data_IF_618339817740
#
_entry.id   IF_618339817740
#
_cell.length_a   1.000
_cell.length_b   1.000
_cell.length_c   1.000
_cell.angle_alpha   90.00
_cell.angle_beta   90.00
_cell.angle_gamma   90.00
#
_symmetry.space_group_name_H-M   'P 1'
#
loop_
_entity.id
_entity.type
_entity.pdbx_description
1 polymer ?
#
# COMPACT_ATOMS: atom_id res chain seq x y z
N UNK A 1 -19.70 9.90 -11.51
CA UNK A 1 -18.17 9.40 -11.67
C UNK A 1 -17.55 10.30 -11.20
N UNK A 2 -16.44 9.91 -10.32
CA UNK A 2 -15.18 10.27 -9.96
C UNK A 2 -14.53 10.51 -11.31
N UNK A 3 -14.51 11.79 -11.53
CA UNK A 3 -13.58 12.18 -13.51
C UNK A 3 -12.30 11.46 -13.24
N UNK A 4 -11.46 11.39 -12.01
CA UNK A 4 -10.21 11.34 -11.69
C UNK A 4 -9.66 9.95 -12.65
N UNK A 5 -10.27 9.29 -12.65
CA UNK A 5 -9.82 7.99 -13.49
C UNK A 5 -10.62 7.50 -15.04
N UNK A 6 -10.72 7.83 -15.94
CA UNK A 6 -11.11 7.69 -17.11
C UNK A 6 -10.44 6.32 -18.03
N UNK A 7 -11.25 5.77 -18.50
CA UNK A 7 -10.88 4.03 -19.78
C UNK A 7 -10.97 3.25 -18.09
N UNK A 8 -9.66 2.57 -18.90
CA UNK A 8 -9.30 1.17 -17.98
C UNK A 8 -8.31 1.70 -17.06
N UNK A 9 -8.12 3.20 -16.59
CA UNK A 9 -7.73 3.43 -15.66
C UNK A 9 -8.14 3.10 -13.79
N UNK A 10 -7.51 2.28 -13.00
CA UNK A 10 -8.49 2.48 -12.08
C UNK A 10 -7.04 2.57 -10.64
N UNK A 11 -7.57 2.87 -9.49
CA UNK A 11 -6.95 3.23 -8.29
C UNK A 11 -5.68 2.09 -8.24
N UNK A 12 -6.45 0.98 -8.25
CA UNK A 12 -5.03 -0.35 -8.02
C UNK A 12 -4.42 0.01 -9.10
N UNK A 13 -4.48 -0.27 -10.68
CA UNK A 13 -3.81 0.22 -11.60
C UNK A 13 -2.92 1.34 -11.16
N UNK A 14 -3.38 2.53 -10.98
CA UNK A 14 -2.40 4.03 -11.09
C UNK A 14 -1.33 3.42 -9.73
N UNK A 15 -1.79 3.06 -8.65
CA UNK A 15 -0.82 2.29 -7.26
C UNK A 15 0.35 1.70 -8.29
N UNK A 16 -0.20 0.56 -8.56
CA UNK A 16 0.95 -0.84 -9.49
C UNK A 16 1.82 -0.09 -10.12
N UNK A 17 1.62 0.79 -11.29
CA UNK A 17 2.42 1.75 -12.17
C UNK A 17 2.78 2.54 -11.13
N UNK A 18 3.15 3.02 -10.00
CA UNK A 18 4.37 3.22 -8.77
C UNK A 18 4.42 2.80 -7.82
N UNK A 19 5.32 1.13 -8.62
CA UNK A 19 5.99 0.30 -7.44
C UNK A 19 6.97 0.35 -6.85
N UNK A 20 7.50 1.69 -7.11
CA UNK A 20 8.42 1.63 -5.82
C UNK A 20 8.55 3.22 -5.27
N UNK A 21 7.43 4.18 -5.80
CA UNK A 21 7.19 5.17 -4.94
C UNK A 21 6.03 5.58 -4.22
N UNK A 22 6.09 4.96 -3.17
CA UNK A 22 4.97 4.99 -2.03
C UNK A 22 4.91 6.52 -1.67
N UNK A 23 5.82 6.86 -1.27
CA UNK A 23 6.02 8.79 -1.18
C UNK A 23 4.93 9.51 -2.39
N UNK A 24 4.86 9.03 -3.57
CA UNK A 24 3.72 9.84 -4.43
C UNK A 24 2.55 9.38 -4.41
N UNK A 25 1.88 8.41 -3.98
CA UNK A 25 0.62 7.69 -3.22
C UNK A 25 -0.14 7.85 -2.24
N UNK A 26 1.19 7.94 -0.64
CA UNK A 26 0.44 8.31 0.72
C UNK A 26 0.08 9.20 0.86
N UNK A 27 -1.08 9.58 1.60
CA UNK A 27 -1.54 10.90 2.13
C UNK A 27 -0.87 11.67 2.79
N UNK A 28 -0.19 13.06 2.41
CA UNK A 28 0.95 13.87 3.05
C UNK A 28 0.61 14.16 4.73
N UNK A 29 -0.65 13.69 5.22
CA UNK A 29 -0.98 14.02 6.45
C UNK A 29 -0.23 12.66 7.41
N UNK A 30 0.07 11.31 6.47
CA UNK A 30 0.54 10.07 7.38
C UNK A 30 1.99 9.94 7.02
N UNK A 31 2.83 10.93 5.58
CA UNK A 31 4.11 10.93 5.83
C UNK A 31 4.58 12.05 5.53
N UNK A 32 5.35 12.75 6.08
CA UNK A 32 6.10 14.11 5.76
C UNK A 32 7.44 13.68 5.72
N UNK A 33 8.94 14.60 4.52
CA UNK A 33 9.89 14.55 4.34
C UNK A 33 10.39 14.58 5.92
N UNK A 34 10.57 15.38 6.73
CA UNK A 34 10.79 15.89 8.07
C UNK A 34 10.51 14.77 8.99
N UNK A 35 9.94 13.81 8.85
CA UNK A 35 9.80 13.06 10.32
C UNK A 35 10.87 12.20 10.63
N UNK A 36 11.26 12.15 11.66
CA UNK A 36 12.50 11.45 12.10
C UNK A 36 12.50 9.96 11.59
N UNK A 37 11.53 9.42 11.72
CA UNK A 37 11.23 8.14 11.52
C UNK A 37 10.74 7.87 10.21
N UNK A 38 10.86 8.83 9.19
CA UNK A 38 10.42 8.58 7.57
C UNK A 38 11.06 7.28 6.99
N UNK A 39 12.18 6.94 7.26
CA UNK A 39 12.49 5.05 6.47
C UNK A 39 11.46 4.16 6.93
N UNK A 40 11.51 4.27 8.82
CA UNK A 40 10.30 3.55 9.07
C UNK A 40 9.25 2.94 8.71
N UNK A 41 8.25 4.75 8.79
CA UNK A 41 7.21 4.88 7.76
C UNK A 41 6.95 4.16 6.69
N UNK A 42 7.67 4.61 5.70
CA UNK A 42 7.87 4.66 4.07
C UNK A 42 8.34 2.97 4.06
N UNK A 43 8.84 2.10 5.13
CA UNK A 43 9.04 0.69 4.97
C UNK A 43 7.92 -0.39 5.74
N UNK A 44 7.00 0.52 6.05
CA UNK A 44 5.87 0.17 6.89
C UNK A 44 4.48 0.14 5.57
N UNK A 45 4.88 1.47 5.73
CA UNK A 45 3.59 1.54 3.94
C UNK A 45 4.07 0.87 3.04
N UNK A 46 5.15 1.14 2.32
CA UNK A 46 5.44 -0.05 1.08
C UNK A 46 5.18 -1.31 1.72
N UNK A 47 5.14 -1.70 2.97
CA UNK A 47 4.71 -3.34 3.20
C UNK A 47 3.12 -3.65 2.81
N UNK A 48 2.54 -2.29 3.61
CA UNK A 48 1.15 -2.42 3.55
C UNK A 48 0.32 -2.17 2.36
N UNK A 49 1.08 -1.26 1.24
CA UNK A 49 0.53 -0.97 -0.28
C UNK A 49 0.87 -2.50 -1.00
N UNK A 50 1.87 -3.32 -0.52
CA UNK A 50 1.98 -4.57 -1.18
C UNK A 50 1.19 -5.54 -0.82
N UNK A 51 0.66 -5.69 0.53
CA UNK A 51 -0.36 -6.50 0.69
C UNK A 51 -1.54 -5.94 0.22
N UNK A 52 -1.79 -4.31 -0.02
CA UNK A 52 -3.22 -3.54 -0.61
C UNK A 52 -3.15 -4.29 -2.03
N UNK A 53 -2.21 -4.60 -2.95
CA UNK A 53 -2.17 -4.90 -4.22
C UNK A 53 -2.64 -6.45 -4.32
N UNK A 54 -1.97 -7.28 -3.47
CA UNK A 54 -2.05 -8.54 -3.20
C UNK A 54 -3.76 -9.21 -2.82
N UNK A 55 -3.87 -8.31 -2.06
CA UNK A 55 -5.54 -8.46 -1.89
C UNK A 55 -6.68 -7.68 -3.01
N UNK A 56 -6.10 -6.89 -3.89
CA UNK A 56 -6.85 -6.52 -5.14
C UNK A 56 -6.62 -7.21 -6.47
N UNK A 57 -6.01 -8.31 -6.07
CA UNK A 57 -5.71 -9.41 -7.40
C UNK A 57 -7.09 -9.50 -8.09
N UNK A 58 -7.00 -9.63 -9.27
CA UNK A 58 -8.76 -9.91 -9.87
C UNK A 58 -9.37 -11.15 -10.09
N UNK A 59 -7.65 -11.90 -10.25
CA UNK A 59 -7.58 -13.51 -9.72
C UNK A 59 -8.65 -13.83 -8.37
N UNK A 60 -9.56 -14.69 -7.83
CA UNK A 60 -9.58 -15.06 -6.91
C UNK A 60 -9.09 -16.25 -6.16
N UNK A 61 -8.54 -16.72 -7.42
CA UNK A 61 -7.17 -17.94 -6.43
C UNK A 61 -5.80 -17.16 -6.82
N UNK A 62 -5.43 -15.99 -6.68
CA UNK A 62 -4.15 -16.20 -6.74
C UNK A 62 -4.36 -14.48 -5.90
N UNK A 63 -5.59 -14.40 -5.04
CA UNK A 63 -6.15 -13.31 -4.36
C UNK A 63 -5.54 -13.60 -2.58
N UNK A 64 -4.64 -12.83 -2.38
CA UNK A 64 -4.19 -12.89 -1.02
C UNK A 64 -5.27 -13.52 0.12
N UNK A 65 -5.32 -14.64 0.83
CA UNK A 65 -6.47 -15.05 2.53
C UNK A 65 -6.03 -14.28 3.11
N UNK A 66 -7.45 -14.13 3.45
CA UNK A 66 -7.53 -12.71 4.65
C UNK A 66 -6.94 -13.25 6.14
N UNK A 67 -6.83 -14.51 6.39
CA UNK A 67 -5.50 -14.83 7.11
C UNK A 67 -4.37 -14.26 6.86
N UNK A 68 -4.25 -14.84 5.83
CA UNK A 68 -2.45 -14.40 5.90
C UNK A 68 -2.33 -12.95 5.74
N UNK A 69 -3.75 -12.25 4.82
CA UNK A 69 -3.73 -10.62 5.09
C UNK A 69 -3.52 -10.26 6.27
N UNK A 70 -4.22 -10.76 7.67
CA UNK A 70 -3.82 -10.31 9.08
C UNK A 70 -2.85 -10.70 9.64
N UNK A 71 -1.94 -11.56 9.21
CA UNK A 71 -0.92 -12.21 9.09
C UNK A 71 0.17 -11.03 9.01
N UNK A 72 0.48 -10.44 7.92
CA UNK A 72 1.27 -9.68 7.16
C UNK A 72 0.65 -8.24 7.68
N UNK A 73 -0.39 -8.00 8.19
CA UNK A 73 -0.79 -6.76 8.85
C UNK A 73 -0.10 -6.67 10.14
N UNK A 74 -0.24 -7.72 10.78
CA UNK A 74 0.30 -7.51 12.17
C UNK A 74 2.09 -7.55 12.25
N UNK A 75 2.82 -8.07 11.27
CA UNK A 75 4.05 -7.73 11.02
C UNK A 75 4.55 -6.08 10.57
N UNK A 76 3.48 -5.95 10.25
CA UNK A 76 4.14 -4.16 9.06
C UNK A 76 3.45 -3.45 10.73
N UNK A 77 2.75 -3.74 11.66
CA UNK A 77 2.29 -3.18 13.02
C UNK A 77 3.71 -3.09 13.30
N UNK A 78 4.05 -4.07 13.68
CA UNK A 78 5.63 -4.75 14.51
C UNK A 78 6.39 -3.59 14.16
N UNK A 79 6.61 -3.90 12.81
CA UNK A 79 7.74 -2.68 12.37
C UNK A 79 7.45 -1.05 12.76
N UNK A 80 6.28 -0.76 12.70
CA UNK A 80 6.30 0.69 13.34
C UNK A 80 6.29 0.77 14.82
N UNK A 81 6.11 -0.29 16.01
CA UNK A 81 6.14 -0.57 17.35
C UNK A 81 7.76 -0.94 17.59
N UNK A 82 8.82 -1.15 17.07
CA UNK A 82 9.95 -1.29 17.32
C UNK A 82 10.65 0.00 17.05
#
# INVERSE_FOLDING_TARGET
MDEMFTGDLTLKTWVESLSNSVIQVVDANLLRREDEDLATKLSCLSSIMALALACTTDSPEERLDMKDAVVELKKSKMKLLM
#
